data_IF_921344307116
#
_entry.id   IF_921344307116
#
_cell.length_a   1.000
_cell.length_b   1.000
_cell.length_c   1.000
_cell.angle_alpha   90.00
_cell.angle_beta   90.00
_cell.angle_gamma   90.00
#
_symmetry.space_group_name_H-M   'P 1'
#
loop_
_entity.id
_entity.type
_entity.pdbx_description
1 polymer ?
#
# COMPACT_ATOMS: atom_id res chain seq x y z
N UNK A 1 -33.03 -11.18 -8.38
CA UNK A 1 -32.13 -10.65 -9.18
C UNK A 1 -31.61 -12.34 -9.30
N UNK A 2 -31.63 -13.22 -8.46
CA UNK A 2 -30.66 -14.57 -8.40
C UNK A 2 -31.96 -15.47 -9.47
N UNK A 3 -33.28 -15.47 -9.52
CA UNK A 3 -34.04 -16.03 -10.33
C UNK A 3 -33.82 -15.38 -11.99
N UNK A 4 -33.43 -13.69 -12.01
CA UNK A 4 -32.68 -13.39 -13.71
C UNK A 4 -31.42 -14.34 -14.17
N UNK A 5 -30.84 -14.57 -13.08
CA UNK A 5 -29.52 -14.94 -13.57
C UNK A 5 -29.96 -15.88 -13.57
N UNK A 6 -30.90 -17.44 -13.37
CA UNK A 6 -30.98 -18.61 -13.38
C UNK A 6 -31.47 -18.28 -14.49
N UNK A 7 -32.08 -17.92 -15.01
CA UNK A 7 -32.64 -17.81 -16.52
C UNK A 7 -32.47 -17.02 -17.19
N UNK A 8 -31.59 -16.62 -17.47
CA UNK A 8 -30.44 -16.29 -18.39
C UNK A 8 -30.77 -14.81 -18.77
N UNK A 9 -31.75 -14.08 -18.83
CA UNK A 9 -31.88 -12.25 -18.52
C UNK A 9 -30.51 -11.48 -18.56
N UNK A 10 -30.36 -11.77 -17.44
CA UNK A 10 -29.10 -11.33 -16.71
C UNK A 10 -27.71 -12.30 -16.73
N UNK A 11 -26.11 -11.75 -16.84
CA UNK A 11 -25.23 -12.34 -17.07
C UNK A 11 -24.42 -11.90 -15.76
N UNK A 12 -23.75 -12.52 -15.21
CA UNK A 12 -22.70 -12.19 -14.01
C UNK A 12 -21.47 -12.03 -14.16
N UNK A 13 -20.54 -10.90 -14.67
CA UNK A 13 -19.54 -10.78 -14.75
C UNK A 13 -18.76 -9.80 -13.62
N UNK A 14 -17.42 -10.72 -13.51
CA UNK A 14 -16.59 -9.90 -12.19
C UNK A 14 -15.86 -9.00 -13.13
N UNK A 15 -15.48 -7.97 -12.19
CA UNK A 15 -15.29 -6.74 -12.91
C UNK A 15 -13.67 -6.14 -11.81
N UNK A 16 -12.46 -6.16 -12.52
CA UNK A 16 -11.30 -5.65 -11.67
C UNK A 16 -10.98 -4.65 -11.74
N UNK A 17 -10.60 -3.93 -10.74
CA UNK A 17 -10.00 -2.66 -10.74
C UNK A 17 -8.33 -2.78 -9.71
N UNK A 18 -7.35 -2.96 -11.09
CA UNK A 18 -5.97 -3.01 -10.40
C UNK A 18 -5.86 -1.45 -9.85
N UNK A 19 -6.11 -0.54 -9.94
CA UNK A 19 -5.58 0.74 -9.52
C UNK A 19 -6.65 1.33 -8.13
N UNK A 20 -7.50 0.33 -7.51
CA UNK A 20 -8.22 0.73 -6.58
C UNK A 20 -7.25 1.06 -5.24
N UNK A 21 -7.80 1.72 -4.11
CA UNK A 21 -6.79 2.09 -2.74
C UNK A 21 -7.75 1.51 -1.79
N UNK A 22 -6.56 0.95 -1.26
CA UNK A 22 -7.48 -0.40 0.02
C UNK A 22 -6.89 0.61 1.25
N UNK A 23 -7.70 0.27 2.47
CA UNK A 23 -6.92 0.42 3.82
C UNK A 23 -5.95 -0.64 4.16
N UNK A 24 -4.82 -0.41 4.52
CA UNK A 24 -4.18 -1.74 4.82
C UNK A 24 -4.29 -2.66 5.93
N UNK A 25 -4.45 -4.21 6.16
CA UNK A 25 -4.68 -4.92 6.85
C UNK A 25 -3.91 -4.16 8.40
N UNK A 26 -4.75 -3.99 9.75
CA UNK A 26 -4.17 -3.58 10.54
C UNK A 26 -2.89 -4.77 11.20
N UNK A 27 -1.73 -4.33 10.71
CA UNK A 27 -1.03 -5.08 11.03
C UNK A 27 -0.27 -4.48 12.41
N UNK A 28 -0.41 -5.34 13.39
CA UNK A 28 0.29 -5.13 14.30
C UNK A 28 2.10 -5.03 14.25
N UNK A 29 2.59 -4.02 14.08
CA UNK A 29 3.78 -3.93 13.70
C UNK A 29 4.24 -4.32 15.39
N UNK A 30 5.21 -5.18 15.22
CA UNK A 30 5.53 -5.42 16.10
C UNK A 30 6.87 -4.21 16.62
N UNK A 31 6.60 -3.68 18.03
CA UNK A 31 7.26 -2.37 18.24
C UNK A 31 8.51 -2.74 18.52
N UNK A 32 9.40 -3.83 17.79
CA UNK A 32 10.55 -4.36 18.27
C UNK A 32 11.48 -3.31 16.91
N UNK A 33 12.02 -2.45 17.52
CA UNK A 33 12.82 -1.35 16.90
C UNK A 33 14.26 -2.58 16.37
N UNK A 34 14.31 -2.27 15.14
CA UNK A 34 15.62 -3.81 15.04
C UNK A 34 17.05 -2.95 16.26
N UNK A 35 17.75 -3.55 16.38
CA UNK A 35 18.79 -4.44 17.13
C UNK A 35 19.73 -2.97 17.43
N UNK A 36 19.81 -2.04 16.20
CA UNK A 36 20.76 -0.67 16.71
C UNK A 36 20.17 0.04 17.45
N UNK A 37 18.94 0.47 18.22
CA UNK A 37 17.82 0.89 19.12
C UNK A 37 19.64 1.44 20.52
N UNK A 38 19.67 0.37 21.24
CA UNK A 38 20.38 0.78 22.07
C UNK A 38 22.13 1.54 21.84
N UNK A 39 22.49 1.23 20.84
CA UNK A 39 23.64 2.04 20.36
C UNK A 39 23.19 3.55 19.85
N UNK A 40 22.50 3.44 19.02
CA UNK A 40 21.75 4.97 18.43
C UNK A 40 21.17 5.84 19.80
N UNK A 41 20.37 4.86 20.82
CA UNK A 41 20.26 5.69 22.28
C UNK A 41 21.44 6.18 22.62
N UNK A 42 21.88 5.35 23.00
CA UNK A 42 23.88 5.80 23.93
C UNK A 42 24.21 6.85 23.15
N UNK A 43 24.70 7.02 22.02
CA UNK A 43 25.18 8.32 20.88
C UNK A 43 24.22 9.18 20.80
N UNK A 44 22.87 8.97 20.80
CA UNK A 44 21.93 10.56 21.12
C UNK A 44 22.14 10.83 22.75
N UNK A 45 21.96 9.98 23.59
CA UNK A 45 22.32 10.48 24.95
C UNK A 45 23.92 11.37 25.22
N UNK A 46 25.04 10.63 24.43
CA UNK A 46 26.00 11.14 24.56
C UNK A 46 25.79 12.57 24.06
N UNK A 47 25.36 12.58 22.75
CA UNK A 47 25.35 13.84 21.95
C UNK A 47 24.51 14.68 22.74
N UNK A 48 22.97 14.58 22.95
CA UNK A 48 22.39 15.29 24.45
C UNK A 48 23.64 16.04 25.17
N UNK A 49 24.56 14.83 25.97
CA UNK A 49 25.46 15.10 27.08
C UNK A 49 26.46 16.41 26.66
N UNK A 50 26.94 15.90 25.33
CA UNK A 50 27.72 16.50 25.26
C UNK A 50 27.16 18.42 24.74
N UNK A 51 25.72 18.44 24.18
CA UNK A 51 25.64 19.50 23.76
C UNK A 51 24.94 20.47 25.19
N UNK A 52 24.53 19.54 26.08
CA UNK A 52 24.50 20.40 27.60
C UNK A 52 25.93 20.59 28.17
N UNK A 53 26.57 20.19 27.99
CA UNK A 53 27.91 20.67 28.17
C UNK A 53 28.52 21.46 27.29
N UNK A 54 28.14 21.65 26.22
CA UNK A 54 28.40 22.87 25.57
C UNK A 54 28.01 24.04 25.83
N UNK A 55 26.42 24.02 26.08
CA UNK A 55 25.41 24.92 26.35
C UNK A 55 26.29 25.49 27.87
N UNK A 56 26.45 24.74 28.87
CA UNK A 56 26.76 24.81 29.93
C UNK A 56 28.01 25.65 30.04
N UNK A 57 28.89 25.33 29.13
CA UNK A 57 30.35 26.25 28.79
C UNK A 57 30.41 27.21 28.46
N UNK A 58 28.98 27.36 27.19
CA UNK A 58 29.07 28.80 26.82
C UNK A 58 28.19 29.90 27.86
N UNK A 59 27.03 29.07 28.51
CA UNK A 59 26.28 29.67 30.05
C UNK A 59 27.60 30.47 30.86
N UNK A 60 28.33 29.26 31.30
CA UNK A 60 29.44 30.03 31.99
C UNK A 60 30.56 31.25 31.20
N UNK A 61 30.44 31.22 29.80
CA UNK A 61 31.45 32.13 29.15
C UNK A 61 30.01 33.26 29.13
N UNK A 62 28.83 33.09 29.31
CA UNK A 62 28.13 34.49 29.11
C UNK A 62 27.32 34.46 30.31
N UNK A 63 27.74 34.69 31.55
CA UNK A 63 27.82 35.08 32.46
C UNK A 63 27.85 36.63 32.74
N UNK A 64 27.01 36.93 31.62
CA UNK A 64 27.21 38.63 31.25
C UNK A 64 26.12 38.77 30.12
N UNK A 65 25.29 38.60 29.93
CA UNK A 65 23.98 38.58 29.29
C UNK A 65 23.11 37.43 29.26
N UNK A 66 21.90 38.35 29.22
CA UNK A 66 20.83 38.19 30.48
C UNK A 66 19.77 37.79 28.94
N UNK A 67 19.00 36.44 29.38
CA UNK A 67 17.57 36.14 29.11
C UNK A 67 17.23 35.93 27.65
N UNK A 68 16.64 34.51 27.49
CA UNK A 68 14.67 34.37 27.34
C UNK A 68 14.75 33.52 26.67
N UNK A 69 13.35 32.61 27.60
CA UNK A 69 12.91 31.48 26.73
C UNK A 69 11.87 31.77 25.57
N UNK A 70 11.79 30.93 24.78
CA UNK A 70 10.65 30.19 24.03
C UNK A 70 10.17 29.10 24.02
N UNK A 71 9.32 28.30 24.42
CA UNK A 71 9.37 27.12 23.83
C UNK A 71 7.82 26.44 23.14
N UNK A 72 7.70 26.55 21.94
CA UNK A 72 6.68 26.22 21.18
C UNK A 72 5.88 25.08 21.35
N UNK A 73 4.85 24.28 21.62
CA UNK A 73 4.14 23.47 21.32
C UNK A 73 3.45 23.48 20.21
N UNK A 74 3.90 21.60 20.05
CA UNK A 74 3.30 21.44 18.30
C UNK A 74 2.05 20.69 18.49
N UNK A 75 1.29 21.66 17.56
CA UNK A 75 -0.13 20.87 17.60
C UNK A 75 -0.52 19.52 16.57
N UNK A 76 -0.95 18.43 17.20
CA UNK A 76 -1.04 17.27 17.24
C UNK A 76 -1.90 16.92 16.12
N UNK A 77 -1.07 16.33 14.70
CA UNK A 77 -2.19 16.08 13.81
C UNK A 77 -2.56 15.07 13.74
N UNK A 78 -3.78 15.11 13.14
CA UNK A 78 -4.85 13.62 13.35
C UNK A 78 -4.06 13.05 11.82
N UNK A 79 -4.07 11.37 12.02
CA UNK A 79 -3.28 10.92 11.59
C UNK A 79 -3.90 10.32 10.81
N UNK A 80 -3.60 11.11 9.42
CA UNK A 80 -4.66 10.30 8.22
C UNK A 80 -4.66 8.87 7.82
N UNK A 81 -5.78 8.41 7.62
CA UNK A 81 -5.68 7.06 7.52
C UNK A 81 -4.95 6.62 6.24
N UNK A 82 -3.95 5.97 6.41
CA UNK A 82 -2.26 5.56 4.91
C UNK A 82 -3.14 4.86 4.65
N UNK A 83 -3.82 4.27 3.03
CA UNK A 83 -4.47 4.27 2.00
C UNK A 83 -3.16 3.45 1.13
N UNK A 84 -3.30 2.54 0.83
CA UNK A 84 -1.95 1.49 0.22
C UNK A 84 -2.69 1.35 -1.47
N UNK A 85 -2.12 1.40 -2.59
CA UNK A 85 -2.52 0.07 -3.44
C UNK A 85 -3.01 -1.30 -3.53
N UNK A 86 -4.45 -1.89 -4.07
CA UNK A 86 -4.90 -2.88 -4.16
C UNK A 86 -5.61 -3.29 -5.45
N UNK A 87 -5.56 -4.47 -5.60
CA UNK A 87 -6.40 -4.52 -6.41
C UNK A 87 -8.00 -5.10 -5.87
N UNK A 88 -9.13 -4.67 -6.60
CA UNK A 88 -10.56 -4.94 -6.10
C UNK A 88 -11.26 -5.87 -7.09
N UNK A 89 -12.50 -6.41 -6.94
CA UNK A 89 -13.25 -7.45 -7.70
C UNK A 89 -14.57 -6.87 -6.73
N UNK A 90 -15.56 -7.18 -8.20
CA UNK A 90 -16.97 -6.58 -7.52
C UNK A 90 -17.94 -7.20 -8.89
N UNK A 91 -19.11 -7.64 -8.76
CA UNK A 91 -19.89 -8.13 -9.43
C UNK A 91 -20.76 -7.16 -10.74
N UNK A 92 -20.80 -7.36 -11.65
CA UNK A 92 -21.33 -6.48 -12.75
C UNK A 92 -22.33 -7.44 -13.38
N UNK A 93 -23.63 -7.08 -13.71
CA UNK A 93 -24.70 -7.86 -14.43
C UNK A 93 -24.90 -6.85 -16.09
N UNK A 94 -24.86 -7.57 -16.66
CA UNK A 94 -24.96 -7.29 -18.14
C UNK A 94 -26.07 -8.31 -18.68
N UNK A 95 -27.29 -7.22 -19.33
CA UNK A 95 -28.50 -8.20 -19.62
C UNK A 95 -28.14 -8.44 -21.25
N UNK A 96 -28.53 -9.97 -21.30
CA UNK A 96 -27.99 -10.56 -23.02
C UNK A 96 -29.37 -9.93 -23.31
N UNK A 97 -29.14 -9.41 -24.79
CA UNK A 97 -29.73 -8.65 -25.62
C UNK A 97 -31.04 -9.73 -26.48
N UNK A 98 -30.08 -11.25 -26.39
CA UNK A 98 -31.20 -11.88 -27.28
C UNK A 98 -32.73 -12.17 -26.78
N UNK A 99 -32.65 -11.65 -25.60
CA UNK A 99 -34.04 -11.86 -24.66
C UNK A 99 -34.65 -10.68 -24.79
N UNK A 100 -35.44 -10.56 -25.44
CA UNK A 100 -36.38 -9.41 -25.45
C UNK A 100 -37.78 -9.10 -24.37
N UNK A 101 -38.05 -10.83 -23.86
CA UNK A 101 -39.09 -10.76 -22.54
C UNK A 101 -38.86 -12.12 -22.47
N UNK A 102 -38.98 -12.05 -21.07
CA UNK A 102 -39.06 -13.26 -20.30
C UNK A 102 -40.26 -13.41 -19.00
N UNK A 103 -40.97 -14.02 -18.69
CA UNK A 103 -41.70 -14.70 -17.66
C UNK A 103 -41.24 -16.02 -16.86
N UNK A 104 -41.74 -15.94 -15.57
CA UNK A 104 -40.74 -16.82 -14.91
C UNK A 104 -41.96 -16.53 -13.27
N UNK A 105 -41.99 -18.19 -12.98
CA UNK A 105 -42.34 -18.15 -11.29
C UNK A 105 -41.49 -18.09 -10.24
N UNK A 106 -41.39 -17.30 -9.04
CA UNK A 106 -40.25 -17.33 -8.56
C UNK A 106 -41.13 -18.67 -7.18
N UNK A 107 -40.35 -19.41 -6.77
CA UNK A 107 -40.82 -20.37 -5.03
C UNK A 107 -40.26 -19.66 -3.92
N UNK A 108 -41.12 -19.18 -3.19
CA UNK A 108 -40.54 -18.25 -2.21
C UNK A 108 -40.90 -19.44 -0.68
N UNK A 109 -41.12 -20.32 -1.10
CA UNK A 109 -41.25 -21.74 0.06
C UNK A 109 -43.14 -22.01 0.13
N UNK A 110 -43.80 -20.71 0.43
CA UNK A 110 -45.18 -21.25 0.99
C UNK A 110 -45.93 -20.35 -0.01
N UNK A 111 -45.53 -19.33 -1.30
CA UNK A 111 -46.33 -18.96 -1.96
C UNK A 111 -45.29 -18.51 -3.32
N UNK A 112 -45.75 -18.46 -4.49
CA UNK A 112 -45.30 -18.56 -5.79
C UNK A 112 -45.40 -16.67 -5.91
N UNK A 113 -44.57 -15.82 -6.65
CA UNK A 113 -44.47 -14.68 -7.27
C UNK A 113 -43.73 -14.85 -8.46
N UNK A 114 -45.24 -14.20 -9.54
CA UNK A 114 -44.90 -14.50 -11.07
C UNK A 114 -44.52 -12.89 -11.37
N UNK A 115 -43.08 -13.10 -12.27
CA UNK A 115 -42.49 -11.84 -12.26
C UNK A 115 -42.62 -11.84 -14.23
N UNK A 116 -42.60 -10.68 -14.89
CA UNK A 116 -42.51 -10.22 -16.27
C UNK A 116 -41.47 -9.34 -16.53
N UNK A 117 -40.76 -9.22 -17.61
CA UNK A 117 -39.77 -9.14 -18.16
C UNK A 117 -39.62 -8.42 -19.44
N UNK A 118 -39.71 -6.97 -19.77
CA UNK A 118 -39.90 -6.78 -21.23
C UNK A 118 -38.73 -5.48 -21.33
N UNK A 119 -38.10 -5.92 -22.76
CA UNK A 119 -36.97 -4.90 -22.85
C UNK A 119 -38.14 -3.22 -23.36
N UNK A 120 -37.53 -2.27 -23.12
CA UNK A 120 -38.04 -0.95 -23.44
C UNK A 120 -37.42 -0.50 -25.07
N UNK A 121 -38.22 -0.36 -25.98
CA UNK A 121 -37.11 -0.39 -27.31
C UNK A 121 -36.59 0.76 -27.46
N UNK A 122 -35.30 0.67 -27.96
CA UNK A 122 -34.55 2.08 -28.17
C UNK A 122 -34.01 2.78 -27.29
N UNK A 123 -33.81 1.35 -25.73
CA UNK A 123 -33.15 1.82 -24.55
C UNK A 123 -32.10 0.58 -24.16
N UNK A 124 -31.89 1.15 -22.99
CA UNK A 124 -30.95 -0.08 -21.89
C UNK A 124 -32.14 -0.50 -20.88
N UNK A 125 -33.33 0.15 -20.46
CA UNK A 125 -34.13 -0.15 -19.39
C UNK A 125 -34.33 -1.47 -20.16
N UNK A 126 -35.46 -1.85 -18.56
CA UNK A 126 -36.16 -3.12 -18.61
C UNK A 126 -37.33 -2.70 -17.59
N UNK A 127 -38.68 -3.18 -18.18
CA UNK A 127 -39.92 -2.92 -17.29
C UNK A 127 -39.86 -4.51 -16.73
N UNK A 128 -39.69 -4.57 -15.26
CA UNK A 128 -40.10 -5.98 -14.53
C UNK A 128 -41.89 -5.57 -14.14
N UNK A 129 -42.61 -6.31 -14.37
CA UNK A 129 -43.82 -6.26 -13.22
C UNK A 129 -43.87 -7.79 -12.17
N UNK A 130 -44.16 -7.43 -11.60
CA UNK A 130 -43.75 -8.68 -10.15
C UNK A 130 -45.06 -8.38 -8.94
N UNK A 131 -46.22 -9.97 -9.04
CA UNK A 131 -47.39 -10.03 -8.23
C UNK A 131 -46.42 -9.20 -6.53
N UNK A 132 -47.23 -7.89 -5.81
CA UNK A 132 -46.76 -7.76 -4.82
C UNK A 132 -47.40 -8.78 -3.34
N UNK A 133 -48.38 -9.46 -3.57
CA UNK A 133 -49.01 -10.62 -2.76
C UNK A 133 -48.37 -11.72 -1.74
N UNK A 134 -47.26 -11.39 -2.48
CA UNK A 134 -46.14 -12.88 -1.82
C UNK A 134 -44.52 -11.83 -1.03
N UNK A 135 -44.20 -12.20 0.20
CA UNK A 135 -43.45 -11.01 0.14
C UNK A 135 -42.05 -12.36 0.34
N UNK A 136 -40.80 -12.02 -0.57
CA UNK A 136 -39.66 -13.09 -0.81
C UNK A 136 -38.29 -12.43 -0.28
N UNK A 137 -38.33 -12.18 0.95
CA UNK A 137 -37.06 -12.07 1.61
C UNK A 137 -36.18 -12.84 1.63
N UNK A 138 -36.46 -14.49 1.29
CA UNK A 138 -35.57 -15.68 1.84
C UNK A 138 -34.30 -15.50 0.79
N UNK A 139 -34.67 -14.63 -0.11
CA UNK A 139 -33.20 -14.62 -1.17
C UNK A 139 -32.46 -13.51 -0.72
N UNK A 140 -30.94 -13.59 -0.40
CA UNK A 140 -29.82 -12.58 -0.13
C UNK A 140 -29.95 -11.72 -1.42
N UNK A 141 -29.72 -10.27 -0.28
CA UNK A 141 -29.11 -9.08 -0.92
C UNK A 141 -27.76 -9.40 -2.32
N UNK A 142 -28.27 -9.22 -3.14
CA UNK A 142 -27.17 -8.76 -3.88
C UNK A 142 -26.46 -7.44 -4.14
N UNK A 143 -24.81 -7.36 -3.02
CA UNK A 143 -24.16 -6.61 -3.17
C UNK A 143 -23.29 -6.30 -4.15
N UNK A 144 -23.08 -5.26 -5.07
CA UNK A 144 -22.32 -4.84 -5.48
C UNK A 144 -21.21 -3.96 -5.18
N UNK A 145 -20.64 -4.66 -4.04
CA UNK A 145 -19.24 -4.12 -3.25
C UNK A 145 -18.43 -4.57 -3.59
N UNK A 146 -17.45 -3.34 -3.71
CA UNK A 146 -15.66 -3.82 -4.30
C UNK A 146 -14.74 -4.47 -3.07
N UNK A 147 -14.44 -5.33 -3.67
CA UNK A 147 -13.56 -6.47 -2.25
C UNK A 147 -12.40 -7.27 -2.81
N UNK A 148 -11.50 -6.70 -1.97
CA UNK A 148 -9.94 -6.66 -1.85
C UNK A 148 -9.59 -8.39 -2.67
N UNK A 149 -9.24 -8.12 -3.59
CA UNK A 149 -8.78 -9.89 -3.95
C UNK A 149 -7.48 -9.83 -3.45
N UNK A 150 -7.83 -11.35 -3.22
CA UNK A 150 -6.10 -11.89 -2.13
C UNK A 150 -5.79 -13.14 -3.44
N UNK A 151 -4.72 -12.68 -3.77
CA UNK A 151 -4.09 -13.56 -4.98
C UNK A 151 -3.48 -14.79 -3.94
N UNK A 152 -3.91 -15.73 -4.23
CA UNK A 152 -3.12 -17.43 -3.57
C UNK A 152 -1.85 -17.42 -4.93
N UNK A 153 -0.76 -17.88 -4.21
CA UNK A 153 0.63 -18.14 -5.38
C UNK A 153 0.41 -19.30 -6.31
N UNK A 154 -0.34 -19.64 -6.71
CA UNK A 154 -0.80 -20.30 -7.83
C UNK A 154 -1.58 -19.36 -8.47
N UNK A 155 -2.61 -18.65 -8.61
CA UNK A 155 -3.09 -18.01 -9.60
C UNK A 155 -2.34 -17.15 -10.42
N UNK A 156 -1.12 -16.28 -9.78
CA UNK A 156 0.21 -16.01 -10.29
C UNK A 156 1.17 -16.70 -11.39
N UNK A 157 0.81 -18.11 -10.79
CA UNK A 157 1.88 -19.12 -11.93
C UNK A 157 1.15 -19.30 -13.13
N UNK A 158 -0.38 -19.59 -12.56
CA UNK A 158 -1.34 -19.58 -13.80
C UNK A 158 -1.80 -18.49 -14.85
N UNK A 159 -1.51 -17.01 -14.79
CA UNK A 159 -1.40 -15.98 -15.51
C UNK A 159 -0.41 -15.92 -16.24
N UNK A 160 0.92 -15.98 -15.57
CA UNK A 160 2.30 -16.81 -16.13
C UNK A 160 2.03 -17.85 -17.21
N UNK A 161 1.52 -18.80 -17.08
CA UNK A 161 1.45 -19.22 -18.34
C UNK A 161 0.38 -19.08 -19.56
N UNK A 162 -0.66 -18.10 -19.12
CA UNK A 162 -1.62 -17.66 -19.70
C UNK A 162 -1.42 -16.40 -20.62
N UNK A 163 -0.02 -15.99 -20.23
CA UNK A 163 0.40 -14.44 -20.67
C UNK A 163 0.21 -14.42 -22.32
N UNK A 164 -0.66 -12.80 -22.47
CA UNK A 164 -1.19 -12.74 -23.70
C UNK A 164 0.33 -12.42 -24.71
N UNK A 165 0.27 -12.59 -26.21
CA UNK A 165 1.42 -12.52 -26.97
C UNK A 165 1.79 -11.02 -26.80
N UNK A 166 3.13 -10.83 -26.35
CA UNK A 166 4.56 -9.92 -26.43
C UNK A 166 5.19 -9.49 -27.57
N UNK A 167 5.28 -8.81 -28.71
CA UNK A 167 5.61 -8.33 -29.45
C UNK A 167 7.33 -7.96 -28.48
N UNK A 168 8.37 -8.65 -28.93
CA UNK A 168 9.73 -7.84 -28.44
C UNK A 168 10.49 -6.94 -29.52
N UNK A 169 10.97 -6.25 -28.91
CA UNK A 169 11.82 -4.77 -30.12
C UNK A 169 12.72 -5.77 -30.73
N UNK A 170 12.96 -5.36 -32.56
CA UNK A 170 13.45 -6.12 -33.15
C UNK A 170 14.59 -6.07 -32.63
N UNK A 171 15.81 -5.27 -32.27
CA UNK A 171 16.63 -5.34 -31.80
C UNK A 171 16.81 -4.89 -30.20
N UNK A 172 17.88 -5.54 -29.65
CA UNK A 172 18.55 -5.73 -28.73
C UNK A 172 19.88 -4.77 -29.22
N UNK A 173 20.41 -3.66 -28.15
CA UNK A 173 21.96 -3.44 -28.55
C UNK A 173 22.39 -2.93 -27.10
N UNK A 174 22.94 -4.68 -26.30
CA UNK A 174 23.29 -4.47 -24.89
C UNK A 174 24.78 -3.83 -24.80
N UNK A 175 25.69 -3.95 -25.69
CA UNK A 175 27.00 -3.62 -25.53
C UNK A 175 27.44 -2.51 -26.66
N UNK A 176 28.18 -1.63 -26.05
CA UNK A 176 28.70 -0.92 -27.33
C UNK A 176 30.16 -1.03 -27.12
N UNK A 177 30.76 -0.69 -28.18
CA UNK A 177 32.24 -1.25 -28.31
C UNK A 177 33.64 -0.11 -27.84
N UNK A 178 32.78 0.97 -27.50
CA UNK A 178 33.53 1.98 -26.51
C UNK A 178 33.20 2.25 -25.33
N UNK A 179 32.26 1.24 -24.87
CA UNK A 179 32.54 0.70 -23.53
C UNK A 179 33.12 0.06 -22.64
N UNK A 180 33.35 0.95 -21.49
CA UNK A 180 34.66 0.41 -20.22
C UNK A 180 33.55 0.14 -19.40
N UNK A 181 33.61 -1.41 -19.66
CA UNK A 181 32.68 -2.53 -18.68
C UNK A 181 33.75 -2.62 -17.61
N UNK A 182 34.75 -2.09 -17.37
CA UNK A 182 36.02 -2.52 -16.55
C UNK A 182 35.99 -1.39 -14.94
N UNK A 183 35.48 0.12 -15.19
CA UNK A 183 35.08 1.23 -14.55
C UNK A 183 34.06 0.82 -13.59
N UNK A 184 34.55 0.09 -12.67
CA UNK A 184 33.55 -0.47 -11.88
C UNK A 184 33.08 0.18 -10.55
N UNK A 185 33.10 1.64 -10.84
CA UNK A 185 32.63 3.03 -10.21
C UNK A 185 33.78 2.71 -8.92
N UNK A 186 35.42 3.15 -9.24
CA UNK A 186 36.13 3.21 -7.61
C UNK A 186 35.81 3.96 -7.14
N UNK A 187 35.04 3.37 -5.87
CA UNK A 187 34.44 3.91 -4.39
C UNK A 187 35.94 4.38 -3.78
N UNK A 188 36.14 5.21 -3.67
CA UNK A 188 37.73 5.52 -2.51
C UNK A 188 37.65 4.86 -1.65
N UNK A 189 38.05 3.79 -1.27
CA UNK A 189 38.56 2.71 -0.59
C UNK A 189 39.18 3.72 0.73
N UNK A 190 38.25 4.02 2.06
CA UNK A 190 38.69 5.16 2.73
C UNK A 190 39.83 4.10 3.83
N UNK A 191 41.22 3.81 3.13
CA UNK A 191 42.06 3.77 3.81
C UNK A 191 42.44 4.37 5.26
N UNK A 192 42.39 3.43 6.05
CA UNK A 192 42.79 4.19 7.57
C UNK A 192 44.09 4.81 7.20
N UNK A 193 44.05 6.25 7.47
CA UNK A 193 45.10 6.83 7.50
C UNK A 193 45.94 6.62 8.66
N UNK A 194 46.94 5.99 8.45
CA UNK A 194 47.92 5.71 9.64
C UNK A 194 48.46 6.74 10.71
N UNK A 195 48.52 7.50 9.64
CA UNK A 195 49.08 9.53 9.99
C UNK A 195 48.17 9.89 11.14
N UNK A 196 46.77 9.23 11.19
CA UNK A 196 45.61 10.18 11.92
C UNK A 196 45.12 9.64 13.28
N UNK A 197 45.64 8.47 12.70
CA UNK A 197 45.13 7.43 13.83
C UNK A 197 46.73 7.24 15.40
N UNK A 198 48.33 7.59 14.53
CA UNK A 198 48.91 7.95 15.24
C UNK A 198 49.23 9.17 16.10
N UNK A 199 48.44 10.10 15.43
CA UNK A 199 47.95 11.80 15.79
C UNK A 199 47.07 11.92 17.29
N UNK A 200 45.95 10.69 17.24
CA UNK A 200 45.18 10.01 18.06
C UNK A 200 46.14 9.32 19.13
N UNK A 201 46.62 8.82 18.96
CA UNK A 201 47.94 8.28 20.11
C UNK A 201 48.38 8.84 20.44
N UNK A 202 49.44 9.95 20.27
CA UNK A 202 50.25 10.97 20.25
C UNK A 202 50.01 12.26 21.40
N UNK A 203 48.38 12.08 20.73
CA UNK A 203 47.46 13.13 21.94
C UNK A 203 47.05 12.86 23.27
N UNK A 204 46.99 11.37 23.00
CA UNK A 204 46.14 10.76 24.74
C UNK A 204 47.98 10.50 25.45
N UNK A 205 49.03 9.85 24.55
CA UNK A 205 50.24 10.47 25.03
C UNK A 205 50.68 11.96 25.94
N UNK A 206 50.76 12.63 24.94
CA UNK A 206 51.20 13.53 25.66
C UNK A 206 50.09 14.14 26.86
N UNK A 207 48.75 14.17 26.46
CA UNK A 207 47.79 14.34 27.47
C UNK A 207 47.66 14.08 28.85
N UNK A 208 48.89 12.65 28.79
CA UNK A 208 48.68 11.96 30.08
C UNK A 208 50.24 12.34 30.88
N UNK A 209 50.76 12.64 29.75
CA UNK A 209 52.23 13.65 30.57
C UNK A 209 51.92 14.59 31.16
N UNK A 210 51.19 15.66 30.60
CA UNK A 210 50.42 16.75 31.44
C UNK A 210 49.91 16.74 32.53
N UNK A 211 49.10 15.29 32.48
CA UNK A 211 48.32 15.45 33.50
C UNK A 211 49.17 14.73 35.41
N UNK A 212 50.55 14.57 34.83
CA UNK A 212 51.24 13.68 35.69
C UNK A 212 52.09 15.54 36.73
#
# INVERSE_FOLDING_TARGET
MTQLLSTGVFSQVTMYDYQAMCKPPNQHHSAARPLASPISALLTAIRWLANELLLFLLEWSTWGSQHADTGAEAHKHKKQDTLQPCDTEYPVFVHQRAIQEANGILECGACQKIFVIQQIPNSNLLLLVTDPTCDCSIFPLVLQEATEVKYNASVKCDRMRSQKLRRRPDSCHAFHPEENAQDCGGTSDTSASLPLLLLLLGTWALLTQLLR
#
